data_IF_722424501323
#
_entry.id   IF_722424501323
#
_cell.length_a   1.000
_cell.length_b   1.000
_cell.length_c   1.000
_cell.angle_alpha   90.00
_cell.angle_beta   90.00
_cell.angle_gamma   90.00
#
_symmetry.space_group_name_H-M   'P 1'
#
loop_
_entity.id
_entity.type
_entity.pdbx_description
1 polymer ?
#
# COMPACT_ATOMS: atom_id res chain seq x y z
N UNK A 1 -2.21 -0.06 -3.02
CA UNK A 1 -0.45 -0.51 -3.48
C UNK A 1 -0.90 -0.28 -4.93
N UNK A 2 -0.72 0.01 -6.09
CA UNK A 2 -1.08 -0.01 -7.01
C UNK A 2 0.24 -0.40 -8.22
N UNK A 3 0.24 -1.23 -9.16
CA UNK A 3 0.84 -2.01 -10.27
C UNK A 3 0.10 -2.28 -11.01
N UNK A 4 0.33 -2.27 -12.49
CA UNK A 4 -0.49 -2.40 -13.87
C UNK A 4 1.16 -2.31 -14.34
N UNK A 5 1.59 -3.39 -14.93
CA UNK A 5 2.24 -3.61 -16.47
C UNK A 5 1.55 -3.92 -17.73
N UNK A 6 1.61 -3.46 -19.12
CA UNK A 6 1.39 -4.03 -19.91
C UNK A 6 1.96 -5.15 -20.44
N UNK A 7 1.50 -6.49 -20.80
CA UNK A 7 2.27 -7.38 -21.42
C UNK A 7 2.08 -7.09 -23.57
N UNK A 8 3.08 -7.09 -24.05
CA UNK A 8 3.52 -7.44 -25.82
C UNK A 8 4.13 -8.68 -25.33
N UNK A 9 3.32 -9.34 -26.20
CA UNK A 9 3.73 -10.34 -25.99
C UNK A 9 5.27 -11.11 -26.52
N UNK A 10 5.24 -12.42 -25.91
CA UNK A 10 5.44 -13.86 -26.04
C UNK A 10 6.11 -14.71 -25.13
N UNK A 11 5.39 -16.19 -25.42
CA UNK A 11 6.15 -17.29 -24.12
C UNK A 11 6.97 -17.24 -23.24
N UNK A 12 6.73 -17.61 -22.07
CA UNK A 12 7.43 -18.30 -21.26
C UNK A 12 8.67 -17.57 -20.59
N UNK A 13 8.22 -16.80 -19.20
CA UNK A 13 8.32 -16.71 -17.90
C UNK A 13 7.74 -15.91 -16.85
N UNK A 14 7.46 -16.58 -15.92
CA UNK A 14 6.39 -15.69 -14.66
C UNK A 14 7.03 -14.57 -14.62
N UNK A 15 5.82 -13.56 -14.46
CA UNK A 15 6.42 -12.09 -14.17
C UNK A 15 5.40 -11.44 -13.09
N UNK A 16 6.21 -10.85 -12.71
CA UNK A 16 5.31 -9.74 -11.26
C UNK A 16 5.42 -8.35 -12.26
N UNK A 17 4.80 -7.47 -11.85
CA UNK A 17 4.54 -6.51 -12.61
C UNK A 17 4.08 -5.40 -11.42
N UNK A 18 5.17 -4.18 -11.20
CA UNK A 18 4.92 -2.70 -10.54
C UNK A 18 4.67 -2.12 -12.04
N UNK A 19 3.67 -1.01 -11.46
CA UNK A 19 3.62 0.48 -12.34
C UNK A 19 5.15 1.02 -12.81
N UNK A 20 5.49 0.77 -14.16
CA UNK A 20 6.67 0.96 -14.82
C UNK A 20 6.33 2.39 -15.30
N UNK A 21 5.29 3.02 -15.34
CA UNK A 21 5.35 4.50 -16.26
C UNK A 21 6.11 5.89 -15.39
N UNK A 22 6.52 5.69 -13.95
CA UNK A 22 7.57 6.25 -13.66
C UNK A 22 8.89 5.67 -14.02
N UNK A 23 9.10 4.68 -14.44
CA UNK A 23 10.43 4.14 -15.51
C UNK A 23 11.47 3.70 -13.70
N UNK A 24 10.37 3.69 -12.10
CA UNK A 24 11.30 3.22 -11.44
C UNK A 24 11.50 1.34 -11.22
N UNK A 25 12.44 1.25 -10.79
CA UNK A 25 12.68 -0.61 -10.39
C UNK A 25 12.70 -0.68 -8.90
N UNK A 26 11.84 -2.00 -8.69
CA UNK A 26 12.06 -2.35 -7.35
C UNK A 26 12.85 -1.98 -6.51
N UNK A 27 13.20 -2.01 -5.12
CA UNK A 27 14.49 -2.03 -4.56
C UNK A 27 15.00 -2.84 -4.52
N UNK A 28 14.17 -4.25 -4.54
CA UNK A 28 15.23 -5.23 -3.97
C UNK A 28 15.45 -5.68 -5.45
N UNK A 29 16.07 -5.28 -6.80
CA UNK A 29 16.53 -5.64 -7.69
C UNK A 29 17.80 -5.72 -7.51
N UNK A 30 18.05 -4.47 -6.57
CA UNK A 30 19.53 -3.91 -6.53
C UNK A 30 20.15 -4.35 -5.35
N UNK A 31 21.15 -5.40 -5.52
CA UNK A 31 21.99 -6.41 -4.46
C UNK A 31 21.70 -5.41 -2.80
N UNK A 32 22.87 -4.36 -3.66
CA UNK A 32 23.14 -3.24 -2.08
C UNK A 32 21.43 -2.84 -0.72
N UNK A 33 20.50 -2.62 -1.64
CA UNK A 33 19.55 -2.47 -1.31
C UNK A 33 18.84 -3.91 -0.26
N UNK A 34 18.66 -4.98 -1.38
CA UNK A 34 18.22 -6.05 -0.18
C UNK A 34 19.32 -6.23 0.63
N UNK A 35 20.32 -5.72 1.12
CA UNK A 35 20.92 -6.33 1.87
C UNK A 35 21.06 -5.24 3.05
N UNK A 36 20.89 -4.17 2.97
CA UNK A 36 20.21 -2.84 3.43
C UNK A 36 19.34 -3.28 4.14
N UNK A 37 18.24 -3.67 3.32
CA UNK A 37 16.58 -4.14 3.69
C UNK A 37 16.91 -4.83 5.34
N UNK A 38 17.99 -5.71 5.37
CA UNK A 38 18.08 -6.86 6.61
C UNK A 38 17.58 -6.32 7.85
N UNK A 39 18.43 -5.04 7.83
CA UNK A 39 18.48 -4.06 8.80
C UNK A 39 17.40 -3.24 9.02
N UNK A 40 17.32 -2.32 8.03
CA UNK A 40 15.38 -1.12 8.11
C UNK A 40 14.69 -1.80 8.15
N UNK A 41 14.26 -3.07 8.03
CA UNK A 41 13.31 -3.87 8.24
C UNK A 41 12.57 -3.91 9.85
N UNK A 42 13.87 -4.83 10.40
CA UNK A 42 13.38 -4.83 11.85
C UNK A 42 13.59 -3.43 12.55
N UNK A 43 14.10 -2.44 12.06
CA UNK A 43 14.50 -0.91 13.02
C UNK A 43 12.93 -0.26 12.25
N UNK A 44 12.71 -0.45 11.07
CA UNK A 44 11.00 -0.14 11.06
C UNK A 44 10.13 -0.41 11.67
N UNK A 45 9.98 -1.86 12.26
CA UNK A 45 8.99 -2.97 13.03
C UNK A 45 9.27 -2.36 14.34
N UNK A 46 10.42 -2.29 14.55
CA UNK A 46 10.12 -2.29 16.27
C UNK A 46 10.14 -0.52 16.25
N UNK A 47 10.12 0.57 15.52
CA UNK A 47 9.79 1.81 15.52
C UNK A 47 7.93 1.59 15.51
N UNK A 48 7.61 1.26 14.54
CA UNK A 48 6.36 1.15 14.34
C UNK A 48 5.47 0.34 15.17
N UNK A 49 6.06 -0.60 15.86
CA UNK A 49 5.55 -1.92 17.41
C UNK A 49 5.11 -2.69 16.57
N UNK A 50 5.30 -3.51 15.81
CA UNK A 50 4.68 -4.02 14.63
C UNK A 50 5.97 -5.36 14.71
N UNK A 51 5.17 -6.85 14.40
CA UNK A 51 6.67 -7.59 14.52
C UNK A 51 5.99 -8.94 13.41
N UNK A 52 6.43 -8.82 12.03
CA UNK A 52 5.94 -9.62 10.96
C UNK A 52 6.97 -10.18 10.08
N UNK A 53 6.70 -11.30 9.68
CA UNK A 53 7.32 -12.27 8.74
C UNK A 53 6.77 -11.59 7.22
N UNK A 54 7.93 -10.98 6.56
CA UNK A 54 7.55 -11.06 5.13
C UNK A 54 6.87 -12.51 4.19
N UNK A 55 5.95 -12.60 3.61
CA UNK A 55 5.62 -13.38 3.08
C UNK A 55 6.18 -13.97 2.26
N UNK A 56 6.56 -15.73 1.99
CA UNK A 56 7.73 -15.95 0.96
C UNK A 56 7.04 -15.54 -0.36
N UNK A 57 5.44 -15.00 -0.75
CA UNK A 57 4.98 -15.12 -1.79
C UNK A 57 4.75 -13.54 -2.10
N UNK A 58 5.66 -12.97 -1.29
CA UNK A 58 5.52 -11.56 -2.02
C UNK A 58 7.01 -11.10 -2.79
N UNK A 59 6.56 -10.29 -3.89
CA UNK A 59 5.25 -9.37 -4.11
C UNK A 59 4.60 -10.22 -4.97
N UNK A 60 3.15 -9.81 -4.13
CA UNK A 60 1.93 -10.26 -5.41
C UNK A 60 1.48 -9.60 -6.12
N UNK A 61 0.29 -9.89 -7.56
CA UNK A 61 -0.11 -9.17 -8.24
C UNK A 61 -1.37 -8.86 -7.59
N UNK A 62 -1.87 -7.47 -6.60
CA UNK A 62 -2.43 -6.95 -6.14
C UNK A 62 -3.73 -6.43 -6.78
N UNK A 63 -3.98 -6.60 -8.13
CA UNK A 63 -5.03 -5.92 -8.93
C UNK A 63 -6.24 -6.18 -8.36
N UNK A 64 -6.92 -7.49 -8.55
CA UNK A 64 -8.21 -8.07 -7.48
C UNK A 64 -8.32 -7.46 -6.09
N UNK A 65 -7.44 -7.21 -5.68
CA UNK A 65 -7.82 -6.62 -3.85
C UNK A 65 -7.60 -5.21 -4.04
N UNK A 66 -6.60 -4.58 -4.93
CA UNK A 66 -7.14 -2.93 -5.42
C UNK A 66 -8.52 -2.73 -5.69
N UNK A 67 -9.03 -3.58 -7.29
CA UNK A 67 -10.50 -3.36 -7.51
C UNK A 67 -11.56 -3.75 -6.68
N UNK A 68 -11.25 -4.30 -5.27
CA UNK A 68 -12.30 -4.49 -4.60
C UNK A 68 -12.41 -3.48 -3.40
N UNK A 69 -11.12 -2.71 -3.01
CA UNK A 69 -10.99 -1.72 -2.26
C UNK A 69 -11.38 -0.70 -2.60
N UNK A 70 -11.30 -0.15 -4.11
CA UNK A 70 -12.01 0.58 -5.16
C UNK A 70 -13.60 0.77 -5.04
N UNK A 71 -14.28 -0.61 -5.24
CA UNK A 71 -15.83 -0.84 -4.77
C UNK A 71 -15.91 -0.51 -3.72
N UNK A 72 -15.52 -1.07 -2.54
CA UNK A 72 -15.84 -1.13 -1.08
C UNK A 72 -15.48 0.43 -0.82
N UNK A 73 -14.67 1.40 -1.32
CA UNK A 73 -15.02 2.36 -0.85
C UNK A 73 -16.09 3.29 -1.17
N UNK A 74 -16.34 3.01 -2.90
CA UNK A 74 -17.43 3.47 -3.42
C UNK A 74 -18.70 3.41 -2.83
N UNK A 75 -19.15 1.78 -1.83
CA UNK A 75 -20.31 1.12 -1.61
C UNK A 75 -20.65 1.16 -0.15
N UNK A 76 -19.25 0.85 0.54
CA UNK A 76 -19.21 0.82 2.12
C UNK A 76 -17.95 1.97 2.59
N UNK A 77 -18.16 3.37 2.39
CA UNK A 77 -16.91 3.90 2.55
C UNK A 77 -16.57 4.01 4.45
N UNK A 78 -17.77 3.96 4.77
CA UNK A 78 -17.52 3.65 6.71
C UNK A 78 -16.67 2.81 6.94
N UNK A 79 -16.97 1.57 6.17
CA UNK A 79 -16.15 0.50 6.38
C UNK A 79 -14.39 0.56 5.68
N UNK A 80 -14.50 1.09 4.84
CA UNK A 80 -12.97 1.15 3.88
C UNK A 80 -11.73 0.90 4.97
N UNK A 81 -11.85 1.92 5.87
CA UNK A 81 -10.35 1.52 6.41
C UNK A 81 -9.86 -0.09 7.12
N UNK A 82 -11.24 -0.19 8.17
CA UNK A 82 -11.27 -1.51 8.37
C UNK A 82 -10.70 -2.52 7.61
N UNK A 83 -11.56 -2.64 6.50
CA UNK A 83 -11.79 -3.49 5.20
C UNK A 83 -10.00 -3.86 4.69
N UNK A 84 -9.64 -2.10 4.58
CA UNK A 84 -8.43 -2.18 3.80
C UNK A 84 -6.93 -2.60 5.18
N UNK A 85 -7.29 -2.44 6.20
CA UNK A 85 -6.65 -3.06 7.34
C UNK A 85 -6.41 -4.51 7.31
N UNK A 86 -7.83 -4.94 7.26
CA UNK A 86 -8.48 -6.73 7.26
C UNK A 86 -7.20 -7.15 5.80
N UNK A 87 -6.88 -6.56 5.13
CA UNK A 87 -5.97 -6.91 3.65
C UNK A 87 -5.07 -7.17 3.60
N UNK A 88 -4.29 -6.06 4.64
CA UNK A 88 -3.13 -6.19 4.68
C UNK A 88 -2.50 -7.33 6.38
N UNK A 89 -3.32 -7.09 7.38
CA UNK A 89 -3.66 -7.85 8.30
C UNK A 89 -3.11 -9.73 7.43
N UNK A 90 -4.16 -9.72 7.04
CA UNK A 90 -4.72 -11.19 6.56
C UNK A 90 -3.17 -11.56 5.16
N UNK A 91 -2.56 -10.67 4.81
CA UNK A 91 -1.49 -11.14 3.91
C UNK A 91 -0.42 -11.19 5.05
N UNK A 92 -0.09 -10.30 5.37
CA UNK A 92 1.70 -10.05 6.35
C UNK A 92 1.31 -10.36 7.47
N UNK A 93 0.00 -10.70 8.26
CA UNK A 93 0.26 -11.41 9.67
C UNK A 93 -0.64 -13.01 9.24
N UNK A 94 -1.91 -12.79 8.56
CA UNK A 94 -1.90 -14.26 8.41
C UNK A 94 -1.42 -15.47 6.96
N UNK A 95 -0.46 -14.48 6.77
CA UNK A 95 0.60 -15.20 5.64
C UNK A 95 -0.34 -15.99 4.09
N UNK A 96 -1.54 -14.88 3.75
CA UNK A 96 -2.28 -15.98 2.75
C UNK A 96 -2.11 -14.72 1.41
N UNK A 97 -1.98 -15.23 0.29
CA UNK A 97 -1.71 -14.36 -0.77
C UNK A 97 -3.24 -14.38 -1.20
N UNK A 98 -3.69 -12.59 -0.98
CA UNK A 98 -4.88 -11.90 -1.42
C UNK A 98 -5.08 -11.87 -2.73
N UNK A 99 -4.39 -12.36 -3.75
CA UNK A 99 -4.74 -11.98 -4.86
C UNK A 99 -5.32 -13.24 -5.59
N UNK A 100 -5.69 -14.67 -4.33
CA UNK A 100 -6.42 -15.40 -4.73
C UNK A 100 -7.79 -14.88 -4.08
N UNK A 101 -9.09 -14.75 -4.57
CA UNK A 101 -10.00 -14.77 -4.35
C UNK A 101 -10.99 -15.52 -3.05
N UNK A 102 -10.37 -16.59 -2.90
CA UNK A 102 -10.34 -17.31 -1.74
C UNK A 102 -10.21 -16.63 -0.20
N UNK A 103 -8.57 -16.06 -0.31
CA UNK A 103 -7.70 -15.87 0.53
C UNK A 103 -8.68 -14.11 0.69
N UNK A 104 -8.74 -13.53 -0.24
CA UNK A 104 -9.65 -12.00 -0.02
C UNK A 104 -10.79 -12.15 0.21
N UNK A 105 -11.65 -13.31 0.25
CA UNK A 105 -12.86 -13.54 0.70
C UNK A 105 -13.00 -13.34 2.19
N UNK A 106 -11.56 -14.40 2.94
CA UNK A 106 -11.11 -14.31 4.37
C UNK A 106 -11.06 -12.94 4.62
N UNK A 107 -10.10 -11.75 4.06
CA UNK A 107 -10.36 -10.67 4.62
C UNK A 107 -11.33 -9.50 4.58
N UNK A 108 -12.64 -9.99 3.75
CA UNK A 108 -13.32 -8.88 3.68
C UNK A 108 -14.78 -9.81 4.35
N UNK A 109 -14.80 -11.02 5.03
CA UNK A 109 -15.52 -11.44 6.10
C UNK A 109 -15.08 -10.93 7.48
N UNK A 110 -14.22 -10.75 8.01
CA UNK A 110 -14.01 -9.90 9.17
C UNK A 110 -14.41 -8.71 9.25
N UNK A 111 -15.05 -7.94 7.99
CA UNK A 111 -15.72 -6.70 8.09
C UNK A 111 -16.94 -6.59 7.79
N UNK A 112 -16.91 -7.29 6.65
CA UNK A 112 -18.32 -8.04 6.02
C UNK A 112 -19.25 -8.98 6.37
N UNK A 113 -20.41 -9.12 6.04
CA UNK A 113 -21.03 -10.10 6.25
C UNK A 113 -21.30 -11.28 4.63
N UNK A 114 -21.44 -12.17 4.85
CA UNK A 114 -21.04 -12.90 3.43
C UNK A 114 -21.75 -12.38 2.33
N UNK A 115 -22.91 -11.96 2.62
CA UNK A 115 -23.36 -11.38 1.36
C UNK A 115 -22.48 -10.16 1.27
N UNK A 116 -22.17 -9.06 1.42
CA UNK A 116 -21.12 -7.82 1.10
C UNK A 116 -19.62 -8.41 0.86
N UNK A 117 -19.14 -9.44 1.27
CA UNK A 117 -18.22 -9.92 1.10
C UNK A 117 -18.00 -10.64 -0.35
N UNK A 118 -18.49 -11.37 -0.75
CA UNK A 118 -19.32 -12.18 -2.22
C UNK A 118 -19.34 -10.82 -3.04
N UNK A 119 -20.36 -9.38 -2.76
CA UNK A 119 -20.69 -8.87 -3.49
C UNK A 119 -19.34 -7.67 -4.13
N UNK A 120 -18.28 -7.23 -2.88
CA UNK A 120 -17.38 -6.97 -3.23
C UNK A 120 -16.49 -7.79 -3.88
N UNK A 121 -16.20 -9.14 -3.98
CA UNK A 121 -15.41 -9.55 -4.89
C UNK A 121 -15.43 -9.61 -6.35
N UNK A 122 -16.84 -9.75 -6.55
CA UNK A 122 -17.68 -9.73 -7.74
C UNK A 122 -17.30 -8.33 -7.97
N UNK A 123 -17.57 -7.20 -7.45
CA UNK A 123 -17.96 -5.64 -7.96
C UNK A 123 -16.07 -5.24 -7.92
N UNK A 124 -15.26 -5.82 -7.92
CA UNK A 124 -13.87 -5.77 -8.20
C UNK A 124 -13.84 -6.32 -9.57
N UNK A 125 -14.13 -6.88 -10.20
CA UNK A 125 -14.61 -6.93 -11.85
C UNK A 125 -15.32 -6.53 -12.86
N UNK A 126 -16.20 -5.21 -12.27
CA UNK A 126 -17.04 -4.33 -13.08
C UNK A 126 -15.88 -3.33 -13.60
N UNK A 127 -16.19 -3.21 -14.91
CA UNK A 127 -15.63 -2.22 -15.64
C UNK A 127 -15.77 -0.65 -15.44
N UNK A 128 -16.27 -0.70 -14.70
CA UNK A 128 -16.12 0.70 -13.99
C UNK A 128 -15.40 1.23 -12.98
N UNK A 129 -15.28 -0.15 -12.12
CA UNK A 129 -14.35 -0.21 -11.25
C UNK A 129 -12.70 -0.40 -11.90
N UNK A 130 -12.54 -1.11 -12.23
CA UNK A 130 -11.25 -1.63 -13.36
C UNK A 130 -11.23 -0.10 -14.05
N UNK A 131 -11.91 0.59 -14.28
CA UNK A 131 -11.88 1.69 -14.75
C UNK A 131 -11.51 3.06 -14.10
N UNK A 132 -12.00 3.34 -12.70
CA UNK A 132 -11.55 4.17 -11.90
C UNK A 132 -10.40 3.67 -11.09
N UNK A 133 -9.95 2.66 -10.97
CA UNK A 133 -8.44 2.05 -10.15
C UNK A 133 -7.46 2.62 -11.57
N UNK A 134 -7.53 1.92 -12.50
CA UNK A 134 -6.81 2.84 -13.78
C UNK A 134 -6.83 4.10 -13.90
N UNK A 135 -7.65 4.88 -13.64
CA UNK A 135 -7.80 6.11 -13.75
C UNK A 135 -6.64 6.82 -12.35
N UNK A 136 -7.31 6.39 -11.24
CA UNK A 136 -6.34 6.99 -10.02
C UNK A 136 -5.11 6.45 -9.86
N UNK A 137 -4.63 5.56 -10.95
CA UNK A 137 -2.95 5.57 -10.61
C UNK A 137 -2.62 6.87 -11.61
N UNK A 138 -3.08 6.63 -12.92
CA UNK A 138 -2.63 7.31 -14.05
C UNK A 138 -2.24 8.93 -13.54
N UNK A 139 -3.12 9.54 -12.67
CA UNK A 139 -3.37 10.43 -12.18
C UNK A 139 -2.19 10.74 -11.08
N UNK A 140 -2.02 9.90 -10.26
CA UNK A 140 -1.12 9.79 -9.21
C UNK A 140 0.14 9.90 -10.11
N UNK A 141 0.47 9.22 -10.98
CA UNK A 141 1.58 9.06 -11.96
C UNK A 141 1.97 10.46 -12.76
N UNK A 142 0.88 10.63 -13.69
CA UNK A 142 1.10 11.31 -14.94
C UNK A 142 1.06 12.89 -14.53
N UNK A 143 0.35 13.16 -13.13
CA UNK A 143 -0.22 14.44 -13.04
C UNK A 143 0.35 14.86 -11.63
N UNK A 144 0.33 13.79 -10.95
CA UNK A 144 1.11 14.32 -9.28
C UNK A 144 2.63 13.38 -9.45
N UNK A 145 3.34 13.40 -9.96
CA UNK A 145 4.28 12.83 -10.50
C UNK A 145 5.18 11.54 -9.58
N UNK A 146 4.06 11.03 -9.09
CA UNK A 146 4.70 9.77 -8.14
C UNK A 146 5.40 9.21 -8.55
N UNK A 147 5.99 8.02 -8.04
CA UNK A 147 7.18 7.04 -8.62
C UNK A 147 7.28 6.24 -7.53
N UNK A 148 5.98 5.58 -6.61
CA UNK A 148 6.49 4.75 -5.78
C UNK A 148 5.28 4.90 -4.90
N UNK A 149 5.16 4.09 -4.06
CA UNK A 149 4.15 4.01 -2.81
C UNK A 149 4.99 3.27 -1.53
N UNK A 150 4.49 3.71 -0.02
CA UNK A 150 3.41 5.09 -0.29
C UNK A 150 3.70 6.06 -0.86
N UNK A 151 2.70 6.90 -1.46
CA UNK A 151 2.65 8.27 -1.67
C UNK A 151 1.82 9.37 -1.47
N UNK A 152 1.98 9.92 -0.56
CA UNK A 152 0.98 11.46 -0.15
C UNK A 152 1.14 12.43 -0.54
N UNK A 153 -0.39 12.93 -1.44
CA UNK A 153 -0.60 14.41 -2.04
C UNK A 153 -1.54 15.25 -0.68
N UNK A 154 -0.38 15.86 -0.33
CA UNK A 154 -0.86 16.21 0.92
C UNK A 154 -1.83 18.02 1.06
N UNK A 155 -2.87 18.34 1.04
CA UNK A 155 -3.47 19.63 1.06
C UNK A 155 -3.29 20.41 2.55
N UNK A 156 -2.75 21.84 2.21
CA UNK A 156 -2.78 22.71 3.92
C UNK A 156 -4.04 23.23 4.38
N UNK A 157 -5.05 22.73 3.29
CA UNK A 157 -5.98 23.84 3.75
C UNK A 157 -6.18 25.25 2.92
N UNK A 158 -5.09 25.61 2.98
CA UNK A 158 -5.09 27.34 2.43
C UNK A 158 -4.91 27.13 0.55
N UNK A 159 -5.28 26.35 0.19
CA UNK A 159 -5.17 25.64 -1.25
C UNK A 159 -3.77 25.71 -1.72
N UNK A 160 -2.60 25.10 -0.92
CA UNK A 160 -1.57 25.03 -1.44
C UNK A 160 -2.03 23.21 -1.68
N UNK A 161 -0.77 22.23 -2.38
CA UNK A 161 -0.25 20.96 -1.89
C UNK A 161 0.56 20.76 -2.37
N UNK A 162 1.45 19.60 -1.78
CA UNK A 162 3.01 18.98 -2.16
C UNK A 162 2.97 17.12 -1.92
N UNK A 163 3.41 17.01 -2.49
CA UNK A 163 4.30 15.20 -2.36
C UNK A 163 5.08 15.01 -1.13
N UNK A 164 4.52 13.91 -0.37
CA UNK A 164 5.56 13.28 0.04
C UNK A 164 5.69 11.81 0.15
N UNK A 165 6.65 11.15 -0.10
CA UNK A 165 7.25 9.65 -0.25
C UNK A 165 7.67 8.95 0.95
N UNK A 166 7.31 7.84 1.15
CA UNK A 166 7.99 6.91 1.98
C UNK A 166 6.90 6.90 3.26
N UNK A 167 7.32 6.39 4.13
CA UNK A 167 6.87 5.81 5.73
C UNK A 167 6.89 6.33 6.72
N UNK A 168 8.57 7.24 6.38
CA UNK A 168 9.48 7.72 7.19
C UNK A 168 9.45 9.22 7.28
N UNK A 169 8.33 10.08 6.36
CA UNK A 169 8.02 11.35 6.51
C UNK A 169 7.31 12.17 6.96
N UNK A 170 6.27 11.47 7.74
CA UNK A 170 5.26 12.12 8.75
C UNK A 170 5.47 13.46 9.49
N UNK A 171 6.92 13.53 9.99
CA UNK A 171 7.39 14.94 10.73
C UNK A 171 7.08 15.86 9.58
N UNK A 172 7.74 16.11 8.45
CA UNK A 172 7.58 16.71 7.02
C UNK A 172 6.12 17.24 7.03
N UNK A 173 5.01 16.09 7.20
CA UNK A 173 3.98 16.05 6.33
C UNK A 173 3.51 17.21 7.71
N UNK A 174 3.52 17.11 8.60
CA UNK A 174 3.06 17.74 10.06
C UNK A 174 3.58 18.76 10.09
N UNK A 175 4.54 19.49 9.74
CA UNK A 175 5.23 20.70 9.72
C UNK A 175 4.74 21.56 8.69
N UNK A 176 4.57 20.69 7.22
CA UNK A 176 3.73 21.52 6.34
C UNK A 176 2.36 21.91 6.81
N UNK A 177 1.52 21.24 7.79
CA UNK A 177 0.21 21.57 8.04
C UNK A 177 0.21 22.29 9.19
N UNK A 178 1.49 22.32 9.79
CA UNK A 178 1.33 23.49 10.72
C UNK A 178 0.65 22.78 12.08
N UNK A 179 0.76 21.45 11.78
CA UNK A 179 0.51 20.88 13.13
C UNK A 179 2.01 20.57 14.23
N UNK A 180 1.57 20.99 15.72
CA UNK A 180 2.31 20.71 16.81
C UNK A 180 3.08 19.54 16.46
N UNK A 181 3.98 19.20 17.29
CA UNK A 181 5.10 18.28 17.19
C UNK A 181 6.06 17.74 17.41
N UNK A 182 6.68 16.83 17.95
CA UNK A 182 8.09 16.88 18.39
C UNK A 182 8.82 15.95 18.15
N UNK A 183 9.40 16.01 17.62
CA UNK A 183 10.50 15.16 16.44
C UNK A 183 11.54 13.79 16.91
N UNK A 184 12.51 14.27 17.25
CA UNK A 184 13.44 13.05 18.08
C UNK A 184 13.98 14.27 19.12
N UNK A 185 13.33 14.07 19.79
CA UNK A 185 13.64 14.51 22.18
C UNK A 185 14.59 13.58 21.98
N UNK A 186 15.42 13.20 22.07
CA UNK A 186 16.97 12.58 23.61
C UNK A 186 16.41 12.67 24.22
N UNK A 187 15.87 11.44 25.16
CA UNK A 187 15.57 11.66 26.70
C UNK A 187 17.21 12.00 26.99
N UNK A 188 17.12 12.89 28.23
CA UNK A 188 18.76 12.70 28.95
C UNK A 188 18.47 11.28 29.47
N UNK A 189 19.99 10.67 29.29
CA UNK A 189 20.61 9.40 29.61
C UNK A 189 20.08 9.11 31.42
N UNK A 190 19.49 7.95 31.84
CA UNK A 190 19.50 7.61 33.01
C UNK A 190 20.84 7.70 33.47
N UNK A 191 21.10 8.35 34.67
CA UNK A 191 22.62 8.34 35.25
C UNK A 191 23.29 7.25 35.43
N UNK A 192 24.10 7.09 34.97
CA UNK A 192 24.60 5.91 34.34
C UNK A 192 24.94 4.75 35.31
N UNK A 193 24.30 3.82 35.29
CA UNK A 193 25.03 2.38 35.91
C UNK A 193 25.34 0.94 34.43
#
# INVERSE_FOLDING_TARGET
MVALSKTLGKMNQKKIECYIDCGNKPPWTLPAKALYAKYDGPRAQKYFGKSFKIPPFFPILSLLPQRCLVYAKKQYPEKYEDFFESCFETMWNGQLDISKPENLLIAARKVFDEAQAQEILKGGNDPEIKKTLADNTEHAVKTLGAFGCPWFWVHDGKGNAEPFFGSDRFHFMWDYLDIPHRDLELMSAPAKL
#
